data_IF_926361625100
#
_entry.id   IF_926361625100
#
_cell.length_a   1.000
_cell.length_b   1.000
_cell.length_c   1.000
_cell.angle_alpha   90.00
_cell.angle_beta   90.00
_cell.angle_gamma   90.00
#
_symmetry.space_group_name_H-M   'P 1'
#
loop_
_entity.id
_entity.type
_entity.pdbx_description
1 polymer ?
#
# COMPACT_ATOMS: atom_id res chain seq x y z
N UNK A 1 18.95 37.65 15.68
CA UNK A 1 17.33 37.44 15.84
C UNK A 1 16.55 35.83 15.72
N UNK A 2 16.48 35.79 16.18
CA UNK A 2 15.97 34.26 16.89
C UNK A 2 14.15 33.90 15.80
N UNK A 3 14.15 33.67 14.78
CA UNK A 3 13.66 33.83 14.04
C UNK A 3 12.19 32.73 14.55
N UNK A 4 12.27 32.18 15.26
CA UNK A 4 11.51 31.13 16.29
C UNK A 4 10.50 32.02 17.34
N UNK A 5 10.68 33.33 17.24
CA UNK A 5 10.07 34.42 18.88
C UNK A 5 8.77 34.50 18.46
N UNK A 6 7.75 34.37 17.50
CA UNK A 6 6.55 34.22 16.77
C UNK A 6 5.99 33.08 17.82
N UNK A 7 5.06 33.07 18.81
CA UNK A 7 4.48 32.03 18.73
C UNK A 7 3.67 31.65 17.20
N UNK A 8 3.61 30.08 17.14
CA UNK A 8 3.05 29.75 16.31
C UNK A 8 1.59 29.97 16.33
N UNK A 9 0.71 30.23 16.71
CA UNK A 9 -0.64 30.72 16.81
C UNK A 9 -1.46 29.69 15.61
N UNK A 10 -1.68 28.51 15.90
CA UNK A 10 -2.57 27.51 15.17
C UNK A 10 -3.91 27.85 15.78
N UNK A 11 -4.91 28.76 14.75
CA UNK A 11 -5.85 28.71 14.95
C UNK A 11 -6.75 27.17 14.67
N UNK A 12 -8.41 27.54 15.26
CA UNK A 12 -9.23 25.76 15.27
C UNK A 12 -8.79 25.24 13.56
N UNK A 13 -8.94 24.01 13.58
CA UNK A 13 -8.51 23.04 12.92
C UNK A 13 -10.02 23.08 12.07
N UNK A 14 -10.35 23.10 10.50
CA UNK A 14 -10.98 22.57 10.28
C UNK A 14 -11.06 21.26 9.21
N UNK A 15 -12.28 20.98 9.02
CA UNK A 15 -12.59 19.87 8.48
C UNK A 15 -13.13 20.25 6.79
N UNK A 16 -12.80 19.93 6.10
CA UNK A 16 -13.37 20.29 4.58
C UNK A 16 -13.15 18.76 3.37
N UNK A 17 -13.74 18.95 1.87
CA UNK A 17 -13.77 18.23 1.43
C UNK A 17 -13.17 18.20 0.19
N UNK A 18 -12.45 17.38 -0.53
CA UNK A 18 -11.52 17.28 -1.81
C UNK A 18 -12.55 17.88 -3.09
N UNK A 19 -12.31 19.27 -3.51
CA UNK A 19 -13.10 19.43 -4.96
C UNK A 19 -12.56 19.33 -6.49
N UNK A 20 -11.13 19.19 -6.02
CA UNK A 20 -10.66 19.21 -7.40
C UNK A 20 -9.00 18.81 -7.08
N UNK A 21 -8.63 17.61 -7.70
CA UNK A 21 -7.15 17.12 -7.25
C UNK A 21 -6.37 17.50 -8.49
N UNK A 22 -5.10 18.50 -8.55
CA UNK A 22 -4.32 18.71 -9.34
C UNK A 22 -3.05 17.78 -9.17
N UNK A 23 -1.69 17.69 -10.02
CA UNK A 23 -0.23 17.13 -9.66
C UNK A 23 0.30 17.60 -8.59
N UNK A 24 -0.08 19.03 -7.96
CA UNK A 24 0.57 19.49 -6.45
C UNK A 24 -0.39 20.27 -5.82
N UNK A 25 -1.60 20.73 -6.57
CA UNK A 25 -2.49 21.70 -6.00
C UNK A 25 -3.78 21.06 -5.21
N UNK A 26 -4.36 20.70 -3.89
CA UNK A 26 -5.49 20.30 -3.81
C UNK A 26 -6.65 21.75 -3.69
N UNK A 27 -7.69 21.31 -4.59
CA UNK A 27 -8.53 22.38 -3.99
C UNK A 27 -9.91 22.18 -2.99
N UNK A 28 -10.05 22.58 -1.61
CA UNK A 28 -10.77 22.59 -0.35
C UNK A 28 -11.98 23.13 -0.44
N UNK A 29 -12.92 22.51 0.05
CA UNK A 29 -14.60 23.42 0.19
C UNK A 29 -14.07 23.31 1.52
N UNK A 30 -14.37 24.47 2.90
CA UNK A 30 -14.55 24.31 3.79
C UNK A 30 -16.37 24.22 4.16
N UNK A 31 -15.89 23.82 5.51
CA UNK A 31 -17.63 23.78 5.96
C UNK A 31 -18.72 25.03 6.01
N UNK A 32 -17.94 26.34 5.58
CA UNK A 32 -18.67 27.89 5.84
C UNK A 32 -18.81 27.66 4.42
N UNK A 33 -18.67 27.08 3.04
CA UNK A 33 -19.08 26.67 1.76
C UNK A 33 -17.84 27.73 0.99
N UNK A 34 -16.55 27.89 1.59
CA UNK A 34 -15.32 28.47 0.99
C UNK A 34 -14.52 27.37 0.12
N UNK A 35 -14.27 27.72 -0.82
CA UNK A 35 -12.99 27.25 -1.64
C UNK A 35 -11.72 27.87 -1.58
N UNK A 36 -10.88 27.21 -1.24
CA UNK A 36 -9.57 27.20 -0.65
C UNK A 36 -8.56 26.44 -1.70
N UNK A 37 -7.99 27.30 -2.87
CA UNK A 37 -7.28 26.65 -3.64
C UNK A 37 -5.68 26.40 -3.16
N UNK A 38 -4.56 25.67 -3.68
CA UNK A 38 -3.32 25.41 -3.79
C UNK A 38 -3.33 24.78 -2.08
N UNK A 39 -3.49 24.01 -1.38
CA UNK A 39 -3.87 23.51 -0.18
C UNK A 39 -2.63 22.22 -0.23
N UNK A 40 -1.65 22.74 0.52
CA UNK A 40 -0.97 21.49 0.21
C UNK A 40 -0.83 20.36 1.24
N UNK A 41 -0.85 18.98 0.58
CA UNK A 41 -0.57 17.84 1.69
C UNK A 41 0.72 17.95 1.93
N UNK A 42 0.40 17.37 3.63
CA UNK A 42 2.16 16.72 4.39
C UNK A 42 1.67 15.58 4.65
N UNK A 43 2.77 15.26 4.58
CA UNK A 43 3.08 13.11 4.45
C UNK A 43 4.53 13.07 5.52
N UNK A 44 4.61 11.97 5.81
CA UNK A 44 5.65 11.53 6.44
C UNK A 44 6.62 11.56 5.13
N UNK A 45 7.75 11.58 5.40
CA UNK A 45 8.82 10.75 4.94
C UNK A 45 8.96 9.50 4.32
N UNK A 46 8.86 9.24 3.06
CA UNK A 46 8.77 7.89 2.67
C UNK A 46 7.51 7.37 2.38
N UNK A 47 6.35 8.10 2.64
CA UNK A 47 5.24 7.49 2.10
C UNK A 47 4.60 8.98 1.27
N UNK A 48 3.36 8.37 0.47
CA UNK A 48 3.03 9.11 -0.42
C UNK A 48 1.94 8.54 -0.55
N UNK A 49 0.82 9.48 -0.58
CA UNK A 49 -0.81 8.87 -1.27
C UNK A 49 -1.68 10.29 -1.59
N UNK A 50 -2.21 10.03 -2.54
CA UNK A 50 -2.77 11.44 -2.91
C UNK A 50 -4.31 10.91 -2.47
N UNK A 51 -4.89 11.97 -2.36
CA UNK A 51 -6.08 12.24 -2.20
C UNK A 51 -7.23 12.10 -3.21
N UNK A 52 -8.19 11.22 -3.30
CA UNK A 52 -9.42 11.51 -4.20
C UNK A 52 -9.84 12.34 -4.44
N UNK A 53 -11.26 12.45 -5.28
CA UNK A 53 -12.22 13.97 -5.01
C UNK A 53 -13.16 13.83 -4.19
N UNK A 54 -13.50 14.49 -3.42
CA UNK A 54 -14.79 13.85 -2.12
C UNK A 54 -14.40 13.45 -0.97
N UNK A 55 -12.99 13.18 -0.88
CA UNK A 55 -11.98 13.34 -0.03
C UNK A 55 -12.42 14.07 1.50
N UNK A 56 -12.70 13.63 2.77
CA UNK A 56 -12.37 13.96 3.94
C UNK A 56 -11.29 14.47 4.24
N UNK A 57 -10.69 15.77 4.81
CA UNK A 57 -9.64 16.19 5.33
C UNK A 57 -9.74 17.33 6.67
N UNK A 58 -8.28 16.76 7.16
CA UNK A 58 -8.22 18.02 8.01
C UNK A 58 -7.38 18.76 7.90
N UNK A 59 -7.24 20.22 7.43
CA UNK A 59 -6.88 21.33 7.72
C UNK A 59 -6.43 21.95 8.96
N UNK A 60 -5.10 22.48 8.83
CA UNK A 60 -4.11 23.61 9.97
C UNK A 60 -4.43 24.81 9.30
N UNK A 61 -4.68 25.68 9.64
CA UNK A 61 -4.55 26.99 9.82
C UNK A 61 -3.01 27.62 9.85
N UNK A 62 -2.01 27.87 9.54
CA UNK A 62 -0.78 27.76 9.25
C UNK A 62 -0.67 29.81 9.41
N UNK A 63 0.50 30.15 10.42
CA UNK A 63 0.77 31.34 10.70
C UNK A 63 -0.38 32.57 11.06
N UNK A 64 -1.55 31.83 11.85
CA UNK A 64 -2.49 32.54 12.21
C UNK A 64 -3.53 33.16 11.06
N UNK A 65 -3.46 32.88 9.48
CA UNK A 65 -3.98 33.37 8.61
C UNK A 65 -5.02 32.63 8.48
N UNK A 66 -6.28 33.12 8.00
CA UNK A 66 -7.12 32.20 7.74
C UNK A 66 -7.21 31.21 6.43
N UNK A 67 -6.07 31.74 5.31
CA UNK A 67 -6.55 31.06 4.10
C UNK A 67 -4.84 30.23 3.87
N UNK A 68 -4.19 30.44 4.86
CA UNK A 68 -2.93 29.47 4.64
C UNK A 68 -2.74 28.12 5.28
N UNK A 69 -3.47 26.65 4.66
CA UNK A 69 -3.50 25.32 5.03
C UNK A 69 -2.51 24.66 5.07
N UNK A 70 -2.80 23.78 6.20
CA UNK A 70 -1.85 22.57 5.39
C UNK A 70 -2.69 21.42 5.88
N UNK A 71 -2.84 20.26 4.51
CA UNK A 71 -3.58 18.72 5.18
C UNK A 71 -2.66 18.08 5.67
N UNK A 72 -3.45 17.14 6.68
CA UNK A 72 -2.24 16.93 7.41
C UNK A 72 -2.96 15.29 7.04
N UNK A 73 -4.13 15.13 7.20
CA UNK A 73 -4.44 13.64 7.54
C UNK A 73 -5.50 13.89 6.29
N UNK A 74 -6.50 12.82 5.54
CA UNK A 74 -7.49 12.31 4.83
C UNK A 74 -8.16 11.30 4.60
N UNK A 75 -9.74 11.20 4.71
CA UNK A 75 -10.26 9.58 5.00
C UNK A 75 -10.67 10.43 3.61
N UNK A 76 -11.30 8.79 2.88
CA UNK A 76 -12.06 8.14 2.17
C UNK A 76 -13.41 7.44 2.60
N UNK A 77 -14.63 6.94 1.69
CA UNK A 77 -15.47 6.17 2.24
C UNK A 77 -15.13 4.76 2.22
N UNK A 78 -13.78 4.25 2.35
CA UNK A 78 -13.68 3.34 2.23
C UNK A 78 -13.22 2.62 3.62
N UNK A 79 -14.25 1.46 3.85
CA UNK A 79 -14.02 1.06 5.29
C UNK A 79 -13.22 -0.13 5.37
N UNK A 80 -11.46 -0.48 5.69
CA UNK A 80 -10.84 -1.45 6.32
C UNK A 80 -11.48 -1.76 7.85
N UNK A 81 -11.13 -3.31 7.85
CA UNK A 81 -11.12 -3.55 9.09
C UNK A 81 -10.10 -4.06 9.32
N UNK A 82 -9.12 -4.08 10.56
CA UNK A 82 -8.37 -4.50 10.93
C UNK A 82 -8.23 -4.80 12.41
N UNK A 83 -7.32 -6.02 12.79
CA UNK A 83 -7.34 -6.57 14.00
C UNK A 83 -6.39 -6.49 14.71
N UNK A 84 -6.33 -5.99 16.17
CA UNK A 84 -5.46 -5.57 17.11
C UNK A 84 -3.67 -5.92 16.24
N UNK A 85 -2.97 -5.22 15.93
CA UNK A 85 -1.60 -4.56 15.66
C UNK A 85 -1.56 -4.28 13.99
N UNK A 86 -2.56 -4.70 13.44
CA UNK A 86 -2.17 -4.98 11.74
C UNK A 86 -2.55 -4.04 11.50
N UNK A 87 -1.85 -3.70 9.65
CA UNK A 87 -1.58 -2.48 8.87
C UNK A 87 -2.13 -2.58 7.89
N UNK A 88 -3.05 -2.01 7.42
CA UNK A 88 -3.03 -2.04 5.61
C UNK A 88 -2.64 -0.71 5.08
N UNK A 89 -2.14 -1.13 3.53
CA UNK A 89 -1.46 0.11 2.92
C UNK A 89 -2.86 -0.01 1.46
N UNK A 90 -3.62 0.99 1.11
CA UNK A 90 -4.67 0.64 0.24
C UNK A 90 -4.87 1.96 -0.51
N UNK A 91 -5.63 1.58 -1.60
CA UNK A 91 -6.31 3.18 -2.10
C UNK A 91 -7.78 2.58 -2.34
N UNK A 92 -8.43 3.96 -2.92
CA UNK A 92 -9.99 4.27 -3.35
C UNK A 92 -10.06 2.71 -4.38
N UNK A 93 -9.22 2.38 -4.97
CA UNK A 93 -10.14 1.13 -5.75
C UNK A 93 -9.90 -0.22 -4.95
N UNK A 94 -9.44 -0.21 -4.23
CA UNK A 94 -9.96 -1.43 -3.56
C UNK A 94 -8.49 -1.91 -3.60
N UNK A 95 -7.44 -2.11 -3.72
CA UNK A 95 -6.37 -2.47 -3.61
C UNK A 95 -5.31 -2.94 -2.23
N UNK A 96 -4.94 -3.96 -1.91
CA UNK A 96 -4.40 -3.74 -0.36
C UNK A 96 -3.19 -4.57 -0.41
N UNK A 97 -2.05 -3.78 0.48
CA UNK A 97 -0.85 -4.60 1.02
C UNK A 97 -1.62 -4.56 2.75
N UNK A 98 -1.24 -5.87 2.63
CA UNK A 98 -1.48 -5.85 4.46
C UNK A 98 -0.33 -6.69 5.07
N UNK A 99 0.02 -5.77 6.44
CA UNK A 99 0.70 -6.37 7.16
C UNK A 99 0.07 -7.32 8.20
N UNK A 100 0.26 -8.37 8.26
CA UNK A 100 -0.40 -9.45 9.52
C UNK A 100 0.57 -9.71 10.02
N UNK A 101 -0.11 -10.36 11.62
CA UNK A 101 0.96 -11.69 12.80
C UNK A 101 2.09 -11.91 12.10
N UNK A 102 1.49 -12.86 10.86
CA UNK A 102 2.35 -13.67 10.36
C UNK A 102 2.89 -13.61 8.86
N UNK A 103 2.82 -12.68 8.03
CA UNK A 103 2.42 -13.04 6.58
C UNK A 103 2.23 -11.41 6.06
N UNK A 104 2.82 -11.28 5.16
CA UNK A 104 2.27 -10.24 4.31
C UNK A 104 1.24 -10.52 3.18
N UNK A 105 0.15 -10.16 2.91
CA UNK A 105 -0.69 -10.20 1.97
C UNK A 105 -1.38 -9.39 1.15
N UNK A 106 -1.23 -9.58 0.17
CA UNK A 106 -1.92 -8.71 -1.59
C UNK A 106 -3.15 -9.21 -1.99
N UNK A 107 -4.30 -8.70 -1.66
CA UNK A 107 -5.51 -9.04 -2.58
C UNK A 107 -5.75 -8.66 -4.54
N UNK A 108 -4.23 -8.62 -5.25
CA UNK A 108 -4.05 -8.47 -6.87
C UNK A 108 -2.51 -9.07 -6.76
N UNK A 109 -2.16 -9.52 -7.77
CA UNK A 109 -1.26 -9.93 -8.54
C UNK A 109 -0.14 -8.91 -7.90
N UNK A 110 1.28 -9.15 -7.87
CA UNK A 110 2.21 -8.67 -7.65
C UNK A 110 2.92 -8.63 -8.74
N UNK A 111 4.03 -7.33 -9.46
CA UNK A 111 4.73 -7.36 -10.42
C UNK A 111 6.26 -6.83 -10.02
N UNK A 112 6.85 -7.78 -10.12
CA UNK A 112 8.21 -7.54 -9.19
C UNK A 112 9.17 -6.79 -10.58
N UNK A 113 9.96 -6.21 -10.77
CA UNK A 113 11.06 -6.25 -11.36
C UNK A 113 12.31 -6.70 -11.35
N UNK A 114 12.39 -6.87 -9.82
CA UNK A 114 13.54 -7.34 -9.23
C UNK A 114 13.74 -9.14 -9.38
N UNK A 115 14.65 -9.22 -8.51
CA UNK A 115 14.42 -10.57 -8.57
C UNK A 115 13.99 -10.79 -7.07
N UNK A 116 13.25 -12.39 -7.00
CA UNK A 116 12.62 -12.82 -5.86
C UNK A 116 13.72 -13.77 -5.13
N UNK A 117 14.28 -13.43 -3.97
CA UNK A 117 15.02 -14.66 -3.15
C UNK A 117 14.13 -14.97 -2.24
N UNK A 118 13.99 -16.51 -1.96
CA UNK A 118 13.65 -16.68 -0.67
C UNK A 118 14.56 -17.94 0.29
N UNK A 119 14.50 -17.85 1.18
CA UNK A 119 15.51 -18.58 2.53
C UNK A 119 14.53 -19.94 2.28
N UNK A 120 13.16 -19.87 2.40
CA UNK A 120 12.57 -20.94 2.16
C UNK A 120 11.40 -21.26 0.89
N UNK A 121 10.54 -22.04 0.97
CA UNK A 121 10.42 -22.60 -0.18
C UNK A 121 9.67 -21.52 -1.43
N UNK A 122 9.78 -21.37 -2.98
CA UNK A 122 8.74 -20.83 -3.28
C UNK A 122 7.83 -21.94 -4.10
N UNK A 123 6.35 -21.03 -3.66
CA UNK A 123 5.32 -22.19 -4.00
C UNK A 123 3.93 -21.23 -4.61
N UNK A 124 3.44 -22.06 -6.00
CA UNK A 124 2.34 -21.95 -6.47
C UNK A 124 1.40 -22.29 -6.10
N UNK A 125 0.25 -22.64 -6.94
CA UNK A 125 -0.87 -23.37 -6.92
C UNK A 125 -1.06 -24.63 -6.77
N UNK A 126 0.32 -25.44 -7.64
CA UNK A 126 0.54 -26.61 -8.10
C UNK A 126 1.27 -27.39 -7.73
N UNK A 127 2.37 -26.91 -6.46
CA UNK A 127 3.49 -27.22 -5.98
C UNK A 127 4.63 -26.73 -5.65
N UNK A 128 6.01 -26.65 -5.18
CA UNK A 128 7.17 -25.83 -4.83
C UNK A 128 7.93 -26.12 -5.81
N UNK A 129 9.03 -24.98 -6.10
CA UNK A 129 10.29 -24.76 -6.63
C UNK A 129 11.18 -26.25 -6.08
N UNK A 130 11.50 -26.79 -4.91
CA UNK A 130 11.89 -27.79 -4.37
C UNK A 130 11.43 -28.94 -4.76
N UNK A 131 9.96 -29.45 -4.64
CA UNK A 131 9.79 -30.65 -5.76
C UNK A 131 10.33 -30.93 -6.97
N UNK A 132 9.78 -29.61 -8.07
CA UNK A 132 10.20 -29.53 -9.56
C UNK A 132 12.17 -29.62 -9.32
N UNK A 133 12.93 -29.14 -8.85
CA UNK A 133 14.07 -29.55 -8.19
C UNK A 133 14.29 -30.81 -7.92
N UNK A 134 13.69 -31.66 -7.19
CA UNK A 134 14.17 -32.84 -6.55
C UNK A 134 13.18 -33.87 -8.20
N UNK A 135 12.39 -34.28 -8.48
CA UNK A 135 11.94 -34.63 -9.73
C UNK A 135 13.50 -34.37 -10.70
N UNK A 136 13.87 -33.13 -11.01
CA UNK A 136 14.69 -33.03 -12.47
C UNK A 136 16.11 -33.55 -11.64
N UNK A 137 16.53 -33.23 -10.27
CA UNK A 137 17.58 -33.79 -10.71
C UNK A 137 17.95 -35.93 -9.87
N UNK A 138 16.97 -36.21 -9.94
CA UNK A 138 16.04 -37.74 -10.21
C UNK A 138 16.58 -37.90 -11.64
N UNK A 139 16.19 -37.50 -12.76
CA UNK A 139 16.40 -37.98 -14.03
C UNK A 139 17.32 -38.06 -14.34
N UNK A 140 18.12 -39.32 -15.34
CA UNK A 140 19.07 -39.54 -15.81
C UNK A 140 18.78 -40.16 -17.34
N UNK A 141 19.37 -39.90 -18.40
CA UNK A 141 19.33 -40.07 -19.37
C UNK A 141 20.72 -41.32 -19.78
N UNK A 142 19.95 -42.35 -19.57
CA UNK A 142 20.97 -43.88 -19.75
C UNK A 142 21.77 -44.03 -21.45
N UNK A 143 20.70 -43.22 -22.47
CA UNK A 143 21.72 -43.33 -23.67
C UNK A 143 21.39 -42.61 -24.02
N UNK A 144 21.69 -41.54 -25.19
CA UNK A 144 20.80 -40.93 -26.70
C UNK A 144 19.37 -41.85 -26.73
N UNK A 145 18.80 -41.07 -26.60
CA UNK A 145 17.19 -41.49 -27.16
C UNK A 145 16.62 -42.30 -26.16
N UNK A 146 16.58 -42.37 -24.96
CA UNK A 146 16.00 -42.98 -24.05
C UNK A 146 15.44 -42.15 -23.76
N UNK A 147 13.62 -42.60 -23.57
CA UNK A 147 12.77 -41.73 -22.81
C UNK A 147 13.34 -41.76 -20.91
N UNK A 148 13.01 -40.63 -20.12
CA UNK A 148 13.52 -40.80 -19.05
C UNK A 148 12.58 -41.95 -17.87
N UNK A 149 13.44 -42.47 -16.71
CA UNK A 149 11.92 -43.53 -16.27
C UNK A 149 10.64 -42.99 -15.85
N UNK A 150 9.80 -43.54 -16.38
CA UNK A 150 8.56 -43.28 -15.63
C UNK A 150 8.84 -43.52 -14.29
N UNK A 151 8.52 -41.86 -13.27
CA UNK A 151 8.61 -41.62 -12.20
C UNK A 151 6.74 -42.45 -12.08
N UNK A 152 6.44 -43.64 -11.38
CA UNK A 152 4.73 -43.29 -10.88
C UNK A 152 5.14 -42.28 -9.43
N UNK A 153 3.76 -41.87 -9.72
CA UNK A 153 3.46 -40.66 -8.73
C UNK A 153 2.84 -41.61 -7.68
N UNK A 154 3.49 -42.26 -6.61
CA UNK A 154 2.82 -42.86 -6.24
C UNK A 154 2.18 -42.40 -4.73
N UNK A 155 0.89 -42.74 -4.92
CA UNK A 155 -0.42 -42.54 -4.73
C UNK A 155 -0.19 -41.29 -2.94
N UNK A 156 -0.36 -39.84 -2.93
CA UNK A 156 -0.11 -39.46 -1.83
C UNK A 156 -1.13 -40.12 -0.30
N UNK A 157 -0.62 -41.08 0.08
CA UNK A 157 -0.98 -41.09 1.45
C UNK A 157 -2.20 -40.41 2.41
N UNK A 158 -3.21 -40.34 1.87
CA UNK A 158 -4.20 -39.74 2.94
C UNK A 158 -4.27 -40.02 4.14
N UNK A 159 -3.73 -39.45 5.23
CA UNK A 159 -3.86 -39.14 6.49
C UNK A 159 -3.82 -38.08 7.29
#
# INVERSE_FOLDING_TARGET
MNPFKQAPIVRQAIIGTIKRTGHKALQVLGLSGELVDDVPLYQQVGFASWLPEDAEVVMLPMQGRARNFVIVAGQDAVAIELKEGETVVYNQHGVELRLLKDKIKSNVSLEVDGNIKATGDVSDKAGSMQIMRGAYNIHGHTAEGTSPPTVLMGAADAL
#
